data_IF_458367036749
#
_entry.id   IF_458367036749
#
_cell.length_a   1.000
_cell.length_b   1.000
_cell.length_c   1.000
_cell.angle_alpha   90.00
_cell.angle_beta   90.00
_cell.angle_gamma   90.00
#
_symmetry.space_group_name_H-M   'P 1'
#
loop_
_entity.id
_entity.type
_entity.pdbx_description
1 polymer ?
#
# COMPACT_ATOMS: atom_id res chain seq x y z
N UNK A 1 16.05 11.17 10.35
CA UNK A 1 15.98 11.30 11.50
C UNK A 1 16.50 12.73 12.18
N UNK A 2 15.69 13.59 11.63
CA UNK A 2 16.44 14.78 12.37
C UNK A 2 15.13 15.11 13.49
N UNK A 3 16.17 15.10 14.73
CA UNK A 3 16.27 15.56 16.06
C UNK A 3 15.80 16.68 16.39
N UNK A 4 14.45 17.49 16.89
CA UNK A 4 14.42 18.46 17.54
C UNK A 4 15.43 18.32 18.91
N UNK A 5 16.18 19.36 18.94
CA UNK A 5 16.89 19.69 20.37
C UNK A 5 15.95 20.71 21.09
N UNK A 6 16.66 20.10 22.24
CA UNK A 6 16.07 20.78 23.75
C UNK A 6 16.42 21.41 24.37
N UNK A 7 16.72 22.85 24.86
CA UNK A 7 17.21 23.74 26.23
C UNK A 7 18.55 23.37 26.82
N UNK A 8 19.37 24.14 26.84
CA UNK A 8 20.04 25.54 27.63
C UNK A 8 20.74 26.55 27.53
N UNK A 9 21.26 27.77 27.99
CA UNK A 9 22.30 28.17 28.56
C UNK A 9 22.10 29.81 28.44
N UNK A 10 22.29 30.15 29.31
CA UNK A 10 21.78 31.94 29.85
C UNK A 10 23.03 32.79 29.37
N UNK A 11 22.52 33.93 29.50
CA UNK A 11 23.43 35.26 29.34
C UNK A 11 23.76 35.98 28.27
N UNK A 12 24.10 37.15 28.36
CA UNK A 12 24.32 38.50 29.42
C UNK A 12 24.06 39.63 28.47
N UNK A 13 24.05 40.65 29.42
CA UNK A 13 22.88 41.97 29.24
C UNK A 13 23.96 43.27 28.77
N UNK A 14 23.77 43.68 27.87
CA UNK A 14 23.89 45.57 27.67
C UNK A 14 23.31 46.47 27.51
N UNK A 15 23.32 47.33 28.43
CA UNK A 15 22.15 48.42 28.76
C UNK A 15 22.14 49.78 27.51
N UNK A 16 21.19 50.50 27.67
CA UNK A 16 21.01 51.67 26.97
C UNK A 16 19.51 51.94 27.02
N UNK A 17 19.04 52.92 28.38
CA UNK A 17 18.05 53.65 28.44
C UNK A 17 18.23 54.95 28.48
N UNK A 18 17.57 56.36 28.09
CA UNK A 18 16.38 56.10 27.65
C UNK A 18 15.63 57.80 26.53
N UNK A 19 15.27 57.46 26.11
CA UNK A 19 14.19 58.59 25.01
C UNK A 19 12.70 58.58 25.02
N UNK A 20 12.72 59.07 26.73
CA UNK A 20 10.78 59.36 26.38
C UNK A 20 9.75 60.23 25.12
N UNK A 21 8.92 58.87 24.41
CA UNK A 21 8.19 59.82 23.64
C UNK A 21 6.82 58.48 24.17
N UNK A 22 5.67 59.22 24.64
CA UNK A 22 4.62 58.51 24.84
C UNK A 22 3.76 58.50 23.70
N UNK A 23 3.10 57.18 23.03
CA UNK A 23 2.16 57.49 21.79
C UNK A 23 0.76 57.11 22.56
N UNK A 24 0.39 58.27 22.13
CA UNK A 24 -1.17 58.18 22.40
C UNK A 24 -1.91 56.67 22.50
N UNK A 25 -2.87 56.07 23.69
CA UNK A 25 -3.47 55.13 23.88
C UNK A 25 -4.79 55.19 22.61
N UNK A 26 -4.46 54.55 21.84
CA UNK A 26 -5.60 53.80 20.16
C UNK A 26 -6.49 53.12 21.05
N UNK A 27 -8.04 53.62 21.26
CA UNK A 27 -8.78 52.63 21.35
C UNK A 27 -8.64 51.21 21.27
N UNK A 28 -9.26 50.15 22.09
CA UNK A 28 -8.81 48.73 22.28
C UNK A 28 -10.08 47.92 20.80
N UNK A 29 -9.69 48.30 19.42
CA UNK A 29 -10.07 47.80 18.85
C UNK A 29 -10.20 45.66 19.40
N UNK A 30 -11.69 45.24 19.15
CA UNK A 30 -12.19 44.27 18.98
C UNK A 30 -11.73 43.08 18.65
N UNK A 31 -10.82 43.03 17.66
CA UNK A 31 -10.26 42.17 16.79
C UNK A 31 -8.71 41.47 17.56
N UNK A 32 -9.64 40.94 18.32
CA UNK A 32 -8.63 39.31 18.65
C UNK A 32 -7.93 39.09 17.44
N UNK A 33 -6.80 37.95 18.08
CA UNK A 33 -5.57 37.65 16.64
C UNK A 33 -6.76 37.00 15.83
N UNK A 34 -6.08 37.72 14.32
CA UNK A 34 -7.08 37.42 12.99
C UNK A 34 -7.67 35.90 13.04
N UNK A 35 -8.39 35.54 12.93
CA UNK A 35 -8.82 34.04 12.94
C UNK A 35 -8.48 33.50 11.95
N UNK A 36 -8.86 34.20 10.97
CA UNK A 36 -8.05 33.33 9.31
C UNK A 36 -6.57 33.07 9.21
N UNK A 37 -5.74 34.67 10.07
CA UNK A 37 -4.29 33.99 10.24
C UNK A 37 -3.90 32.80 11.07
N UNK A 38 -4.54 33.06 12.23
CA UNK A 38 -4.33 31.09 13.13
C UNK A 38 -4.33 30.10 12.63
N UNK A 39 -5.46 29.95 11.90
CA UNK A 39 -6.29 28.80 11.01
C UNK A 39 -5.46 28.60 9.74
N UNK A 40 -4.98 29.56 9.10
CA UNK A 40 -4.19 29.18 8.03
C UNK A 40 -2.90 29.59 7.49
N UNK A 41 -2.09 30.19 8.43
CA UNK A 41 -0.96 30.48 8.48
C UNK A 41 -0.22 29.70 9.58
N UNK A 42 1.10 28.68 8.67
CA UNK A 42 1.70 27.60 8.89
C UNK A 42 2.82 28.26 10.49
N UNK A 43 2.99 29.74 10.23
CA UNK A 43 3.55 29.94 11.05
C UNK A 43 2.58 30.85 12.21
N UNK A 44 1.67 30.69 13.02
CA UNK A 44 0.56 31.09 14.10
C UNK A 44 1.16 30.43 15.34
N UNK A 45 0.54 31.28 16.34
CA UNK A 45 0.63 30.83 17.16
C UNK A 45 0.19 29.55 17.81
N UNK A 46 -0.93 28.95 16.99
CA UNK A 46 -1.60 27.75 16.90
C UNK A 46 -0.46 26.95 16.88
N UNK A 47 0.32 26.55 15.91
CA UNK A 47 1.05 25.61 15.41
C UNK A 47 2.25 25.46 17.06
N UNK A 48 2.64 26.41 17.74
CA UNK A 48 3.97 26.14 19.06
C UNK A 48 3.03 26.23 20.22
N UNK A 49 1.66 25.79 20.49
CA UNK A 49 0.82 25.81 21.48
C UNK A 49 0.72 24.53 21.79
N UNK A 50 0.80 24.25 22.96
CA UNK A 50 0.31 22.94 23.38
C UNK A 50 -1.23 22.79 23.47
N UNK A 51 -1.81 21.49 22.38
CA UNK A 51 -3.23 21.57 21.96
C UNK A 51 -4.29 21.35 23.17
N UNK A 52 -3.61 20.29 24.26
CA UNK A 52 -4.40 19.83 25.22
C UNK A 52 -4.96 20.60 25.92
N UNK A 53 -3.91 21.70 25.80
CA UNK A 53 -4.47 22.83 27.35
C UNK A 53 -5.79 24.06 26.21
N UNK A 54 -6.06 24.12 25.11
CA UNK A 54 -6.48 24.79 23.99
C UNK A 54 -7.62 23.67 24.31
N UNK A 55 -7.77 22.74 24.04
CA UNK A 55 -8.78 21.92 23.87
C UNK A 55 -9.27 21.01 25.13
N UNK A 56 -9.64 21.57 26.17
CA UNK A 56 -9.79 20.62 27.89
C UNK A 56 -11.42 21.20 27.93
N UNK A 57 -11.66 20.51 28.77
CA UNK A 57 -13.27 20.58 29.88
C UNK A 57 -13.32 21.85 30.39
N UNK A 58 -12.29 22.85 30.92
CA UNK A 58 -12.16 23.70 31.87
C UNK A 58 -12.35 25.09 30.24
N UNK A 59 -11.86 25.00 29.01
CA UNK A 59 -11.87 25.60 27.85
C UNK A 59 -13.68 25.94 27.25
N UNK A 60 -13.98 24.22 27.62
CA UNK A 60 -15.65 23.75 26.95
C UNK A 60 -16.21 24.58 28.14
N UNK A 61 -16.01 24.51 29.40
CA UNK A 61 -16.86 25.33 30.19
C UNK A 61 -16.98 26.87 30.23
N UNK A 62 -16.19 27.53 29.57
CA UNK A 62 -15.62 28.93 29.26
C UNK A 62 -17.14 29.52 27.91
N UNK A 63 -17.52 28.55 26.93
CA UNK A 63 -18.16 28.92 26.31
C UNK A 63 -19.77 29.08 26.62
N UNK A 64 -20.15 29.63 25.89
CA UNK A 64 -21.88 29.85 25.51
C UNK A 64 -22.42 28.58 25.36
N UNK A 65 -23.67 28.57 26.09
CA UNK A 65 -24.86 27.54 25.70
C UNK A 65 -25.00 27.10 24.67
N UNK A 66 -25.26 28.32 23.70
CA UNK A 66 -25.16 28.16 22.17
C UNK A 66 -24.15 27.53 21.65
N UNK A 67 -22.97 28.24 21.72
CA UNK A 67 -21.96 27.63 20.95
C UNK A 67 -21.47 25.89 21.02
N UNK A 68 -21.78 25.86 22.44
CA UNK A 68 -21.33 24.10 23.01
C UNK A 68 -22.58 23.42 22.64
N UNK A 69 -24.27 23.86 22.32
CA UNK A 69 -25.00 23.36 21.44
C UNK A 69 -24.38 22.98 19.87
N UNK A 70 -23.96 23.80 19.33
CA UNK A 70 -23.53 23.85 18.19
C UNK A 70 -22.41 22.62 17.72
N UNK A 71 -21.13 23.03 18.60
CA UNK A 71 -20.14 22.17 18.82
C UNK A 71 -20.65 20.78 18.90
N UNK A 72 -21.37 20.21 19.94
CA UNK A 72 -21.98 19.34 20.06
C UNK A 72 -22.29 18.52 18.78
N UNK A 73 -23.39 19.28 18.00
CA UNK A 73 -23.56 18.45 16.75
C UNK A 73 -22.24 17.96 15.74
N UNK A 74 -21.17 18.68 15.97
CA UNK A 74 -19.78 18.67 15.15
C UNK A 74 -18.75 16.79 15.99
N UNK A 75 -19.51 16.94 17.19
CA UNK A 75 -19.10 15.84 18.15
C UNK A 75 -19.40 14.32 17.26
N UNK A 76 -18.50 13.25 17.67
CA UNK A 76 -18.91 11.87 17.36
C UNK A 76 -20.01 11.78 18.46
N UNK A 77 -21.20 10.49 18.03
CA UNK A 77 -22.18 10.36 19.06
C UNK A 77 -21.35 9.31 19.86
N UNK A 78 -19.97 9.09 19.90
CA UNK A 78 -19.48 8.57 21.19
C UNK A 78 -18.81 9.55 22.35
N UNK A 79 -19.59 10.49 22.27
CA UNK A 79 -18.73 11.38 23.01
C UNK A 79 -19.82 11.74 24.04
N UNK A 80 -20.46 11.34 23.84
CA UNK A 80 -21.81 11.38 24.68
C UNK A 80 -21.89 10.43 25.66
N UNK A 81 -22.58 10.64 27.12
CA UNK A 81 -22.89 9.23 28.19
C UNK A 81 -23.95 8.35 27.31
N UNK A 82 -25.41 8.84 26.93
CA UNK A 82 -26.06 8.13 26.01
C UNK A 82 -25.60 7.21 25.14
N UNK A 83 -24.37 7.14 24.64
CA UNK A 83 -24.17 6.42 23.30
C UNK A 83 -24.50 5.35 23.40
N UNK A 84 -25.33 4.42 22.83
CA UNK A 84 -25.39 2.59 22.95
C UNK A 84 -24.39 1.94 21.53
N UNK A 85 -23.92 1.40 21.53
CA UNK A 85 -23.21 0.97 20.35
C UNK A 85 -24.21 -0.13 19.56
N UNK A 86 -25.06 0.33 18.59
CA UNK A 86 -25.44 -0.23 17.58
C UNK A 86 -25.02 -1.05 16.61
N UNK A 87 -25.89 -2.03 16.20
CA UNK A 87 -25.98 -3.00 14.78
C UNK A 87 -26.78 -2.11 13.69
N UNK A 88 -25.95 -1.99 12.59
CA UNK A 88 -26.65 -1.37 11.53
C UNK A 88 -27.89 -2.09 10.75
N UNK A 89 -28.81 -1.34 10.31
CA UNK A 89 -29.93 -2.31 10.03
C UNK A 89 -30.00 -3.29 8.80
N UNK A 90 -28.49 -2.98 8.42
CA UNK A 90 -28.51 -4.22 7.15
C UNK A 90 -27.38 -5.23 8.21
N UNK A 91 -27.26 -5.50 9.15
CA UNK A 91 -26.23 -6.16 9.49
C UNK A 91 -27.35 -7.78 9.85
N UNK A 92 -26.46 -8.70 9.41
CA UNK A 92 -26.90 -10.41 9.59
C UNK A 92 -27.36 -10.37 10.88
N UNK A 93 -26.24 -9.92 12.05
CA UNK A 93 -26.36 -10.18 13.32
C UNK A 93 -27.31 -9.80 14.42
N UNK A 94 -28.06 -8.76 13.28
CA UNK A 94 -29.17 -7.86 13.96
C UNK A 94 -30.53 -8.83 14.92
N UNK A 95 -30.42 -9.11 16.06
CA UNK A 95 -31.84 -9.43 16.43
C UNK A 95 -32.60 -8.41 16.30
N UNK A 96 -34.04 -8.66 15.56
CA UNK A 96 -35.16 -8.03 15.51
C UNK A 96 -35.81 -6.96 16.58
N UNK A 97 -35.66 -7.51 18.04
CA UNK A 97 -35.94 -6.77 19.14
C UNK A 97 -35.65 -5.72 19.82
N UNK A 98 -34.27 -5.10 19.25
CA UNK A 98 -33.32 -3.73 20.02
C UNK A 98 -33.76 -1.99 18.55
N UNK A 99 -35.18 -1.80 19.16
CA UNK A 99 -35.19 -0.56 18.42
C UNK A 99 -34.28 0.37 19.12
N UNK A 100 -33.25 0.29 18.90
CA UNK A 100 -32.02 1.57 19.32
C UNK A 100 -32.42 2.73 18.78
N UNK A 101 -33.11 3.58 19.05
CA UNK A 101 -33.12 5.01 17.94
C UNK A 101 -31.69 5.64 18.53
N UNK A 102 -30.86 6.10 17.65
CA UNK A 102 -29.32 6.50 18.24
C UNK A 102 -29.91 8.15 18.51
N UNK A 103 -30.27 8.56 19.58
CA UNK A 103 -30.48 9.89 19.82
C UNK A 103 -29.13 10.95 20.48
N UNK A 104 -28.68 11.18 20.10
CA UNK A 104 -27.66 11.61 20.38
C UNK A 104 -27.48 13.22 21.56
N UNK A 105 -28.59 13.20 22.25
CA UNK A 105 -28.94 14.15 22.78
C UNK A 105 -28.41 13.93 24.47
N UNK A 106 -27.17 13.73 24.63
CA UNK A 106 -26.55 12.85 25.81
C UNK A 106 -25.94 14.55 26.34
N UNK A 107 -25.67 14.42 27.74
CA UNK A 107 -24.77 15.18 28.37
C UNK A 107 -23.22 14.45 27.98
N UNK A 108 -22.31 15.78 27.45
CA UNK A 108 -21.17 15.83 26.90
C UNK A 108 -20.35 15.12 27.87
N UNK A 109 -19.47 13.77 27.66
CA UNK A 109 -18.69 13.48 28.63
C UNK A 109 -16.88 13.89 28.77
N UNK A 110 -16.65 14.47 29.78
CA UNK A 110 -15.33 15.55 29.31
C UNK A 110 -14.02 14.78 29.29
N UNK A 111 -14.40 13.16 29.74
CA UNK A 111 -13.10 12.39 29.30
C UNK A 111 -12.69 12.62 27.65
N UNK A 112 -13.87 12.74 26.85
CA UNK A 112 -13.55 12.87 25.37
C UNK A 112 -12.56 14.17 25.06
N UNK A 113 -11.71 15.09 25.73
CA UNK A 113 -10.82 15.52 25.63
C UNK A 113 -9.47 15.57 26.03
N UNK A 114 -9.39 13.88 26.81
CA UNK A 114 -8.30 13.34 27.21
C UNK A 114 -8.36 11.94 26.27
N UNK A 115 -9.58 11.86 25.54
CA UNK A 115 -9.64 10.70 24.50
C UNK A 115 -7.86 10.27 24.14
N UNK A 116 -7.68 9.67 23.59
CA UNK A 116 -6.18 9.48 22.80
C UNK A 116 -6.71 9.81 21.20
N UNK A 117 -7.73 9.27 21.09
CA UNK A 117 -7.75 9.78 19.26
C UNK A 117 -8.04 11.30 19.10
N UNK A 118 -9.45 11.72 20.01
CA UNK A 118 -9.03 13.22 20.04
C UNK A 118 -8.39 14.17 20.17
N UNK A 119 -6.91 13.65 21.39
CA UNK A 119 -5.86 13.81 21.43
C UNK A 119 -4.92 14.30 20.11
N UNK A 120 -5.02 12.66 19.11
CA UNK A 120 -4.47 12.16 18.13
C UNK A 120 -4.68 13.63 16.70
N UNK A 121 -6.17 13.72 16.54
CA UNK A 121 -6.80 14.56 15.41
C UNK A 121 -6.58 15.92 16.22
N UNK A 122 -6.67 16.26 17.23
CA UNK A 122 -6.02 17.79 17.76
C UNK A 122 -5.05 17.78 17.25
N UNK A 123 -3.82 17.00 17.74
CA UNK A 123 -2.42 17.09 17.08
C UNK A 123 -2.25 17.10 14.90
N UNK A 124 -2.78 16.16 14.65
CA UNK A 124 -3.00 16.35 13.61
C UNK A 124 -3.61 17.48 12.42
N UNK A 125 -4.80 17.78 13.39
CA UNK A 125 -4.50 19.11 13.14
C UNK A 125 -3.72 20.31 13.01
N UNK A 126 -3.30 20.56 14.20
CA UNK A 126 -1.82 21.38 13.99
C UNK A 126 -0.86 20.96 13.24
N UNK A 127 -0.65 19.73 12.75
CA UNK A 127 0.10 19.46 11.71
C UNK A 127 -0.19 20.14 10.52
N UNK A 128 -1.23 19.45 10.18
CA UNK A 128 -1.87 20.63 8.89
C UNK A 128 -2.07 21.63 9.07
N UNK A 129 -1.69 22.93 9.89
CA UNK A 129 -1.50 24.20 10.18
C UNK A 129 0.02 23.99 9.39
N UNK A 130 1.15 23.81 10.19
CA UNK A 130 2.31 23.92 10.57
C UNK A 130 2.41 23.54 8.58
N UNK A 131 2.29 22.47 7.93
CA UNK A 131 2.50 21.97 6.61
C UNK A 131 1.84 22.81 5.97
N UNK A 132 0.82 23.61 5.84
CA UNK A 132 0.59 24.28 5.25
C UNK A 132 -0.66 23.77 4.10
N UNK A 133 -1.05 23.27 4.55
CA UNK A 133 -2.62 21.93 4.20
C UNK A 133 -4.00 22.98 4.07
N UNK A 134 -3.95 23.71 5.36
CA UNK A 134 -5.35 24.64 5.46
C UNK A 134 -4.95 26.21 4.66
N UNK A 135 -3.94 26.08 4.05
CA UNK A 135 -3.52 27.43 2.81
C UNK A 135 -4.65 27.30 1.75
N UNK A 136 -4.78 29.04 1.36
CA UNK A 136 -5.83 29.32 0.48
C UNK A 136 -5.22 28.70 -0.92
N UNK A 137 -4.03 28.12 -1.49
CA UNK A 137 -3.46 27.85 -2.35
C UNK A 137 -3.53 26.41 -2.39
N UNK A 138 -3.55 25.54 -1.37
CA UNK A 138 -3.66 24.03 -1.29
C UNK A 138 -5.31 24.07 -0.90
N UNK A 139 -6.01 24.50 -0.92
CA UNK A 139 -7.47 24.51 -0.45
C UNK A 139 -8.00 24.16 -2.15
N UNK A 140 -7.68 25.60 -2.69
CA UNK A 140 -7.85 25.54 -4.53
C UNK A 140 -7.56 24.49 -4.80
N UNK A 141 -6.10 24.07 -4.89
CA UNK A 141 -5.61 22.64 -5.64
C UNK A 141 -6.44 21.39 -5.34
N UNK A 142 -6.97 20.95 -4.09
CA UNK A 142 -8.21 20.21 -3.57
C UNK A 142 -9.56 20.53 -4.59
N UNK A 143 -9.91 21.45 -4.00
CA UNK A 143 -11.07 21.88 -4.97
C UNK A 143 -11.20 21.90 -6.44
N UNK A 144 -10.29 22.12 -7.46
CA UNK A 144 -10.06 21.52 -8.53
C UNK A 144 -9.77 20.44 -8.49
N UNK A 145 -9.38 19.63 -7.96
CA UNK A 145 -9.25 18.13 -8.01
C UNK A 145 -10.19 17.11 -7.45
N UNK A 146 -11.03 17.81 -6.88
CA UNK A 146 -12.68 17.05 -6.75
C UNK A 146 -13.50 17.63 -8.05
N UNK A 147 -13.60 19.02 -8.01
CA UNK A 147 -14.36 18.94 -9.43
C UNK A 147 -14.14 18.29 -10.43
N UNK A 148 -12.52 18.22 -11.26
CA UNK A 148 -11.94 17.03 -12.14
C UNK A 148 -12.29 16.10 -11.90
N UNK A 149 -12.72 15.09 -10.84
CA UNK A 149 -13.21 14.10 -10.54
C UNK A 149 -14.41 14.37 -11.23
N UNK A 150 -15.40 15.10 -10.25
CA UNK A 150 -17.16 15.32 -10.89
C UNK A 150 -17.09 15.05 -12.47
N UNK A 151 -16.50 16.11 -13.25
CA UNK A 151 -16.49 16.53 -14.53
C UNK A 151 -15.94 15.10 -15.48
N UNK A 152 -15.41 14.00 -14.68
CA UNK A 152 -14.58 12.86 -15.36
C UNK A 152 -13.41 13.24 -16.25
N UNK A 153 -13.00 14.32 -15.67
CA UNK A 153 -11.47 14.97 -16.63
C UNK A 153 -10.13 14.45 -16.04
N UNK A 154 -10.86 14.23 -14.92
CA UNK A 154 -9.39 13.87 -13.58
C UNK A 154 -9.75 12.64 -13.11
N UNK A 155 -8.85 11.83 -13.34
CA UNK A 155 -9.08 10.05 -12.65
C UNK A 155 -8.28 10.37 -11.29
N UNK A 156 -9.11 10.20 -10.14
CA UNK A 156 -7.89 9.67 -8.79
C UNK A 156 -7.56 8.60 -9.49
N UNK A 157 -6.13 8.48 -9.56
CA UNK A 157 -5.11 6.97 -9.95
C UNK A 157 -5.69 6.10 -8.37
N UNK A 158 -6.06 4.91 -8.85
CA UNK A 158 -6.05 3.74 -7.90
C UNK A 158 -5.05 3.86 -6.96
N UNK A 159 -5.23 3.74 -5.63
CA UNK A 159 -4.31 3.56 -4.37
C UNK A 159 -3.29 2.92 -4.69
N UNK A 160 -3.75 1.34 -5.36
CA UNK A 160 -2.73 0.15 -5.42
C UNK A 160 -1.99 0.78 -6.68
N UNK A 161 -1.99 1.55 -7.75
CA UNK A 161 -1.30 2.21 -8.61
C UNK A 161 -0.34 3.07 -8.49
N UNK A 162 -0.85 4.29 -7.63
CA UNK A 162 0.20 5.07 -6.74
C UNK A 162 0.68 4.57 -5.92
N UNK A 163 0.69 3.55 -4.99
CA UNK A 163 1.32 2.45 -4.19
C UNK A 163 2.11 1.94 -4.98
N UNK A 164 1.62 1.24 -6.06
CA UNK A 164 2.94 0.76 -7.16
C UNK A 164 4.32 1.99 -7.54
N UNK A 165 3.45 2.87 -7.99
CA UNK A 165 4.84 3.73 -8.51
C UNK A 165 5.21 4.57 -6.97
N UNK A 166 5.18 5.10 -6.10
CA UNK A 166 5.81 5.25 -5.34
C UNK A 166 6.69 4.49 -4.74
N UNK A 167 6.12 3.19 -4.53
CA UNK A 167 6.71 1.58 -4.13
C UNK A 167 8.34 1.50 -5.83
N UNK A 168 7.96 2.05 -7.02
CA UNK A 168 9.10 1.79 -7.98
C UNK A 168 9.93 2.75 -7.80
N UNK A 169 9.56 3.97 -7.51
CA UNK A 169 10.36 5.17 -7.41
C UNK A 169 10.96 5.62 -6.15
N UNK A 170 10.77 4.98 -5.36
CA UNK A 170 11.59 4.79 -4.10
C UNK A 170 12.84 3.52 -4.44
N UNK A 171 13.69 3.71 -5.08
CA UNK A 171 15.01 2.86 -5.12
C UNK A 171 15.50 1.82 -3.95
N UNK A 172 14.48 2.25 -2.79
CA UNK A 172 14.96 1.27 -1.92
C UNK A 172 14.52 0.16 -1.71
N UNK A 173 12.71 0.22 -2.35
CA UNK A 173 12.35 -1.47 -2.71
C UNK A 173 13.10 -2.44 -3.11
N UNK A 174 13.89 -2.09 -3.92
CA UNK A 174 15.16 -2.90 -4.64
C UNK A 174 16.69 -2.94 -4.12
N UNK A 175 16.67 -2.25 -2.89
CA UNK A 175 17.63 -2.23 -2.08
C UNK A 175 17.61 -2.41 -0.83
N UNK A 176 16.69 -2.03 0.11
CA UNK A 176 16.58 -3.27 1.01
C UNK A 176 16.71 -4.55 0.28
N UNK A 177 17.38 -5.36 1.40
CA UNK A 177 17.57 -6.85 1.29
C UNK A 177 16.13 -6.98 1.43
N UNK A 178 15.67 -8.23 -0.20
CA UNK A 178 14.52 -7.91 -0.12
C UNK A 178 13.78 -8.80 0.71
N UNK A 179 12.44 -8.51 1.65
CA UNK A 179 12.22 -8.27 3.08
C UNK A 179 12.88 -10.29 2.99
N UNK A 180 13.41 -10.41 3.83
CA UNK A 180 13.26 -11.60 4.71
C UNK A 180 11.81 -11.88 5.65
N UNK A 181 11.40 -11.45 5.33
CA UNK A 181 9.82 -11.93 5.72
C UNK A 181 10.34 -13.34 4.46
N UNK A 182 10.66 -14.00 5.92
CA UNK A 182 10.70 -15.59 6.01
C UNK A 182 9.28 -15.95 5.39
N UNK A 183 9.23 -16.85 4.23
CA UNK A 183 8.40 -17.07 3.77
C UNK A 183 7.90 -18.43 4.78
N UNK A 184 7.60 -17.60 6.50
CA UNK A 184 6.95 -18.44 7.32
C UNK A 184 8.13 -19.81 7.16
N UNK A 185 7.05 -20.66 7.55
CA UNK A 185 7.60 -21.96 7.40
C UNK A 185 7.15 -22.26 6.57
N UNK A 186 5.99 -21.91 5.53
CA UNK A 186 6.63 -22.89 4.22
C UNK A 186 8.24 -22.30 3.42
N UNK A 187 8.65 -22.01 3.88
CA UNK A 187 10.13 -22.05 4.03
C UNK A 187 10.71 -23.40 3.81
N UNK A 188 10.11 -24.06 3.92
CA UNK A 188 10.61 -25.82 4.17
C UNK A 188 10.34 -26.60 2.74
N UNK A 189 9.11 -25.78 1.85
CA UNK A 189 8.27 -26.69 1.16
C UNK A 189 9.42 -26.17 -0.22
N UNK A 190 9.72 -27.64 -0.81
CA UNK A 190 10.56 -27.35 -1.99
C UNK A 190 10.17 -27.79 -3.07
N UNK A 191 10.72 -27.07 -4.19
CA UNK A 191 10.10 -27.58 -5.61
C UNK A 191 9.74 -28.78 -6.22
N UNK A 192 10.73 -29.56 -5.30
CA UNK A 192 10.94 -30.91 -5.38
C UNK A 192 8.92 -31.52 -4.71
N UNK A 193 8.70 -30.82 -4.07
CA UNK A 193 7.74 -31.49 -2.89
C UNK A 193 6.28 -30.55 -3.51
N UNK A 194 6.26 -29.53 -4.46
CA UNK A 194 5.07 -29.65 -5.34
C UNK A 194 4.84 -30.16 -6.37
N UNK A 195 5.85 -30.99 -6.89
CA UNK A 195 6.10 -31.53 -8.27
C UNK A 195 5.69 -32.94 -7.73
N UNK A 196 6.17 -33.32 -6.14
CA UNK A 196 5.71 -34.83 -5.87
C UNK A 196 4.08 -34.88 -5.39
N UNK A 197 3.93 -33.94 -5.10
CA UNK A 197 2.03 -33.30 -4.58
C UNK A 197 1.42 -33.09 -5.76
N UNK A 198 1.85 -33.17 -7.23
CA UNK A 198 0.68 -32.64 -8.45
C UNK A 198 0.33 -31.51 -8.09
N UNK A 199 0.98 -30.34 -7.65
CA UNK A 199 0.73 -29.14 -7.46
C UNK A 199 1.53 -28.57 -8.65
N UNK A 200 2.67 -28.77 -9.62
CA UNK A 200 2.80 -28.76 -10.85
C UNK A 200 3.14 -29.77 -11.91
N UNK A 201 2.33 -30.14 -13.14
CA UNK A 201 1.49 -31.14 -13.58
C UNK A 201 2.16 -30.91 -14.97
N UNK A 202 2.11 -31.74 -15.80
CA UNK A 202 2.27 -31.53 -17.02
C UNK A 202 1.59 -30.86 -17.76
N UNK A 203 2.08 -30.29 -18.69
CA UNK A 203 1.10 -29.04 -19.85
C UNK A 203 0.82 -27.91 -19.34
N UNK A 204 1.28 -27.42 -17.68
CA UNK A 204 1.37 -26.59 -17.33
C UNK A 204 2.27 -25.83 -17.74
N UNK A 205 1.90 -24.20 -17.88
CA UNK A 205 3.14 -23.03 -18.17
C UNK A 205 3.86 -21.98 -17.43
N UNK A 206 4.93 -22.09 -16.83
CA UNK A 206 5.61 -21.37 -16.28
C UNK A 206 6.19 -20.44 -16.83
N UNK A 207 5.65 -19.09 -16.14
CA UNK A 207 5.78 -17.77 -17.20
C UNK A 207 6.88 -17.30 -15.98
N UNK A 208 8.12 -16.74 -16.60
CA UNK A 208 8.91 -15.79 -16.03
C UNK A 208 9.09 -14.13 -16.12
N UNK A 209 9.15 -13.29 -15.40
CA UNK A 209 8.96 -11.96 -15.46
C UNK A 209 9.89 -11.35 -15.07
N UNK A 210 11.31 -10.49 -14.92
CA UNK A 210 12.19 -9.62 -14.43
C UNK A 210 12.59 -8.72 -14.65
N UNK A 211 12.39 -7.61 -13.97
CA UNK A 211 13.36 -6.39 -14.22
C UNK A 211 14.75 -6.20 -13.70
N UNK A 212 15.92 -6.07 -14.87
CA UNK A 212 16.98 -5.47 -14.15
C UNK A 212 17.52 -4.13 -14.34
N UNK A 213 17.22 -3.58 -13.50
CA UNK A 213 17.68 -1.84 -13.56
C UNK A 213 19.30 -1.80 -13.86
N UNK A 214 19.85 -2.37 -13.30
CA UNK A 214 21.32 -2.06 -14.36
C UNK A 214 21.66 -2.02 -15.63
N UNK A 215 20.72 -2.46 -16.27
CA UNK A 215 20.32 -2.18 -17.40
C UNK A 215 19.22 -1.68 -18.51
N UNK A 216 18.53 -1.52 -17.47
CA UNK A 216 16.84 -1.33 -17.71
C UNK A 216 15.88 -2.56 -18.56
N UNK A 217 16.66 -3.31 -18.12
CA UNK A 217 15.94 -4.85 -19.20
C UNK A 217 14.75 -5.57 -18.58
N UNK A 218 13.98 -5.93 -19.13
CA UNK A 218 12.75 -6.66 -18.56
C UNK A 218 12.69 -7.67 -19.23
N UNK A 219 13.47 -8.90 -18.79
CA UNK A 219 13.36 -10.20 -19.54
C UNK A 219 11.77 -11.30 -18.95
N UNK A 220 11.16 -11.40 -19.96
CA UNK A 220 9.90 -12.78 -19.95
C UNK A 220 10.15 -13.67 -20.95
N UNK A 221 9.74 -14.68 -20.35
CA UNK A 221 9.99 -15.90 -20.93
C UNK A 221 8.76 -17.51 -20.64
N UNK A 222 8.34 -17.93 -21.16
CA UNK A 222 7.40 -18.60 -21.14
C UNK A 222 7.89 -20.11 -20.98
N UNK A 223 7.70 -20.92 -20.40
CA UNK A 223 8.48 -22.30 -19.81
C UNK A 223 7.41 -23.41 -19.95
N UNK A 224 7.12 -24.61 -21.41
CA UNK A 224 6.25 -25.38 -20.93
C UNK A 224 6.59 -26.58 -20.55
N UNK A 225 5.71 -26.97 -19.12
CA UNK A 225 6.20 -28.49 -18.39
C UNK A 225 6.01 -29.95 -19.65
N UNK A 226 7.11 -30.37 -20.11
CA UNK A 226 6.66 -31.24 -21.24
C UNK A 226 6.80 -32.32 -20.24
N UNK A 227 7.63 -32.80 -19.15
CA UNK A 227 7.67 -34.23 -18.74
C UNK A 227 8.16 -34.15 -16.86
N UNK A 228 7.77 -34.89 -16.60
CA UNK A 228 8.34 -34.75 -14.95
C UNK A 228 8.66 -36.54 -14.58
N UNK A 229 9.97 -36.32 -14.07
CA UNK A 229 10.23 -37.55 -13.69
C UNK A 229 10.03 -37.49 -12.21
N UNK A 230 9.70 -38.68 -12.06
CA UNK A 230 8.86 -39.00 -10.54
C UNK A 230 9.80 -39.45 -9.69
N UNK A 231 11.18 -40.52 -10.16
CA UNK A 231 11.90 -40.58 -9.49
C UNK A 231 13.26 -39.70 -8.70
N UNK A 232 13.26 -38.87 -9.83
CA UNK A 232 14.57 -38.08 -9.57
C UNK A 232 13.55 -36.60 -9.16
N UNK A 233 12.55 -36.58 -9.10
CA UNK A 233 10.87 -35.39 -8.84
C UNK A 233 11.87 -34.42 -9.38
N UNK A 234 12.47 -34.33 -11.14
CA UNK A 234 12.90 -33.38 -12.12
C UNK A 234 11.93 -33.22 -12.70
N UNK A 235 11.97 -31.78 -13.49
CA UNK A 235 10.98 -31.52 -14.23
C UNK A 235 11.94 -31.03 -15.27
N UNK A 236 11.40 -30.95 -16.47
CA UNK A 236 11.86 -30.90 -17.71
C UNK A 236 10.94 -30.09 -18.71
N UNK A 237 11.75 -28.93 -19.08
CA UNK A 237 10.81 -27.54 -19.51
C UNK A 237 11.03 -27.28 -20.74
N UNK A 238 10.54 -27.15 -21.78
CA UNK A 238 10.31 -26.31 -23.03
C UNK A 238 10.50 -25.20 -23.21
N UNK A 239 11.42 -24.40 -23.62
CA UNK A 239 11.64 -22.97 -23.41
C UNK A 239 11.94 -22.45 -25.23
N UNK A 240 11.66 -20.99 -25.56
CA UNK A 240 12.36 -20.75 -26.45
C UNK A 240 13.66 -20.29 -26.70
N UNK A 241 14.16 -20.42 -27.37
CA UNK A 241 15.75 -19.51 -28.00
C UNK A 241 16.12 -18.20 -27.69
N UNK A 242 17.18 -17.99 -27.11
CA UNK A 242 17.25 -16.35 -27.72
C UNK A 242 16.38 -15.50 -26.45
N UNK A 243 15.98 -14.20 -27.43
CA UNK A 243 15.21 -13.57 -26.56
C UNK A 243 13.81 -13.56 -26.86
N UNK A 244 13.17 -14.58 -27.71
CA UNK A 244 11.86 -14.43 -27.53
C UNK A 244 11.48 -14.89 -25.96
N UNK A 245 10.07 -14.62 -26.02
CA UNK A 245 8.69 -14.78 -25.07
C UNK A 245 8.11 -15.67 -24.94
N UNK A 246 7.32 -15.62 -25.78
CA UNK A 246 6.58 -16.81 -25.92
C UNK A 246 6.89 -17.91 -26.40
N UNK A 247 6.11 -19.38 -26.44
CA UNK A 247 6.73 -20.50 -26.79
C UNK A 247 5.23 -20.30 -28.12
N UNK A 248 5.56 -21.26 -29.76
CA UNK A 248 5.25 -21.20 -30.68
C UNK A 248 3.55 -21.75 -30.10
N UNK A 249 2.77 -21.22 -30.64
CA UNK A 249 1.44 -22.00 -30.62
C UNK A 249 1.25 -23.33 -30.64
N UNK A 250 1.81 -24.09 -31.69
CA UNK A 250 2.23 -25.27 -32.11
C UNK A 250 2.41 -25.81 -30.53
N UNK A 251 3.22 -25.53 -29.79
CA UNK A 251 3.14 -26.41 -28.65
C UNK A 251 2.37 -25.94 -27.55
N UNK A 252 1.68 -25.06 -27.75
CA UNK A 252 0.55 -24.29 -26.76
C UNK A 252 -0.81 -25.84 -26.82
N UNK A 253 -1.03 -26.57 -27.75
CA UNK A 253 -1.64 -27.16 -27.95
C UNK A 253 -1.91 -27.98 -26.79
N UNK A 254 -3.63 -28.74 -26.44
CA UNK A 254 -3.37 -29.87 -25.80
C UNK A 254 -2.57 -30.96 -25.70
N UNK A 255 -2.76 -31.21 -27.47
CA UNK A 255 -1.42 -32.83 -27.93
C UNK A 255 -0.40 -31.32 -28.70
N UNK A 256 0.56 -31.55 -28.10
CA UNK A 256 2.10 -30.60 -28.46
C UNK A 256 2.30 -30.97 -29.98
N UNK A 257 2.49 -30.29 -31.08
CA UNK A 257 3.38 -30.43 -31.75
C UNK A 257 4.89 -30.38 -32.02
N UNK A 258 5.78 -31.36 -32.95
CA UNK A 258 6.88 -31.79 -32.52
C UNK A 258 7.55 -30.37 -32.15
N UNK A 259 8.70 -30.37 -31.04
CA UNK A 259 9.26 -28.82 -30.79
C UNK A 259 10.23 -28.73 -32.15
N UNK A 260 10.21 -27.44 -32.56
CA UNK A 260 11.40 -26.71 -33.75
C UNK A 260 12.95 -26.86 -33.20
N UNK A 261 13.52 -25.91 -33.97
CA UNK A 261 14.84 -26.15 -33.79
C UNK A 261 14.97 -24.70 -32.89
N UNK A 262 13.84 -23.82 -32.78
CA UNK A 262 14.43 -22.55 -32.29
C UNK A 262 13.60 -23.43 -30.34
N UNK A 263 13.50 -24.50 -29.67
CA UNK A 263 13.05 -24.91 -28.69
C UNK A 263 14.03 -25.58 -28.01
N UNK A 264 14.12 -25.32 -27.00
CA UNK A 264 15.58 -26.08 -26.06
C UNK A 264 14.67 -26.68 -24.93
N UNK A 265 15.03 -27.74 -24.27
CA UNK A 265 14.64 -28.29 -23.38
C UNK A 265 15.87 -28.21 -22.50
N UNK A 266 15.08 -28.15 -20.97
CA UNK A 266 16.29 -28.22 -19.83
C UNK A 266 15.46 -28.65 -18.78
N UNK A 267 16.06 -29.86 -18.00
CA UNK A 267 15.90 -30.33 -16.82
C UNK A 267 16.10 -29.54 -15.32
N UNK A 268 15.08 -29.35 -14.91
CA UNK A 268 15.40 -28.33 -12.94
C UNK A 268 14.96 -29.27 -12.27
N UNK A 269 15.53 -28.81 -10.77
CA UNK A 269 15.23 -29.18 -9.70
C UNK A 269 14.69 -28.08 -8.63
N UNK A 270 14.97 -26.88 -8.85
CA UNK A 270 14.69 -25.56 -8.39
C UNK A 270 14.57 -24.54 -8.83
N UNK A 271 13.75 -23.92 -8.61
CA UNK A 271 13.40 -22.42 -9.12
C UNK A 271 14.95 -21.47 -9.33
N UNK A 272 15.76 -20.89 -8.99
CA UNK A 272 17.20 -20.77 -8.86
C UNK A 272 17.61 -21.21 -10.05
N UNK A 273 17.35 -22.88 -10.16
CA UNK A 273 18.09 -23.44 -11.48
C UNK A 273 17.51 -22.99 -12.78
N UNK A 274 15.99 -23.24 -12.83
CA UNK A 274 14.97 -22.55 -13.90
C UNK A 274 15.60 -21.15 -13.85
N UNK A 275 15.18 -20.16 -13.61
CA UNK A 275 15.50 -18.70 -13.53
C UNK A 275 17.42 -18.54 -13.94
N UNK A 276 18.17 -19.33 -13.28
CA UNK A 276 19.80 -19.42 -14.15
C UNK A 276 19.56 -20.05 -15.62
N UNK A 277 18.84 -20.96 -15.95
CA UNK A 277 18.62 -21.49 -17.05
C UNK A 277 18.07 -20.68 -18.41
N UNK A 278 17.16 -19.70 -17.51
CA UNK A 278 16.03 -19.03 -18.41
C UNK A 278 17.25 -17.33 -19.38
N UNK A 279 17.85 -17.26 -18.05
CA UNK A 279 18.81 -16.13 -18.01
C UNK A 279 19.95 -16.45 -19.05
N UNK A 280 20.66 -17.77 -19.08
CA UNK A 280 21.40 -18.19 -19.94
C UNK A 280 20.80 -18.73 -21.26
N UNK A 281 19.92 -18.58 -21.61
CA UNK A 281 19.23 -18.83 -22.93
C UNK A 281 18.79 -17.34 -23.56
N UNK A 282 18.18 -16.29 -22.46
CA UNK A 282 18.19 -15.32 -23.00
C UNK A 282 19.43 -14.31 -23.68
N UNK A 283 20.71 -14.38 -22.93
CA UNK A 283 21.95 -14.19 -22.83
C UNK A 283 22.39 -12.81 -22.71
N UNK A 284 21.00 -11.73 -22.33
CA UNK A 284 21.11 -10.61 -22.40
C UNK A 284 21.51 -9.88 -20.91
N UNK A 285 21.43 -11.07 -19.41
CA UNK A 285 22.23 -10.83 -18.72
C UNK A 285 23.20 -11.75 -17.64
N UNK A 286 24.43 -10.93 -17.99
CA UNK A 286 25.69 -11.85 -17.19
C UNK A 286 25.45 -12.32 -16.37
N UNK A 287 26.15 -13.73 -15.32
CA UNK A 287 26.01 -14.14 -14.44
C UNK A 287 26.23 -13.67 -13.28
N UNK A 288 27.24 -12.52 -13.00
CA UNK A 288 27.69 -11.72 -11.85
C UNK A 288 26.98 -10.97 -11.78
N UNK A 289 25.96 -10.21 -12.72
CA UNK A 289 24.50 -9.17 -12.35
C UNK A 289 23.41 -10.10 -11.91
N UNK A 290 23.47 -11.58 -12.22
CA UNK A 290 22.35 -11.87 -11.44
C UNK A 290 21.98 -11.21 -10.06
N UNK A 291 20.71 -11.06 -9.79
CA UNK A 291 20.31 -11.04 -9.01
C UNK A 291 20.48 -11.97 -7.14
N UNK A 292 20.62 -12.26 -6.36
CA UNK A 292 20.47 -13.42 -5.93
C UNK A 292 18.73 -13.60 -5.04
N UNK A 293 18.47 -12.70 -5.61
CA UNK A 293 16.65 -12.65 -5.23
C UNK A 293 15.83 -13.96 -5.07
N UNK A 294 14.92 -14.25 -4.47
CA UNK A 294 14.05 -14.88 -3.82
C UNK A 294 13.06 -15.52 -5.51
N UNK A 295 13.99 -16.26 -6.57
CA UNK A 295 13.42 -16.91 -7.85
C UNK A 295 11.79 -17.49 -7.90
N UNK A 296 11.33 -17.83 -6.46
CA UNK A 296 10.06 -18.26 -6.63
C UNK A 296 8.87 -17.26 -6.55
N UNK A 297 9.00 -15.55 -6.38
CA UNK A 297 8.42 -14.89 -6.83
C UNK A 297 8.08 -13.93 -8.38
N UNK A 298 9.52 -14.78 -9.01
CA UNK A 298 9.13 -14.14 -10.56
C UNK A 298 8.76 -14.97 -11.47
N UNK A 299 8.00 -16.01 -10.91
CA UNK A 299 7.66 -17.10 -11.69
C UNK A 299 6.16 -17.55 -11.16
N UNK A 300 5.35 -17.63 -12.35
CA UNK A 300 3.97 -17.66 -12.69
C UNK A 300 3.30 -19.19 -13.08
N UNK A 301 2.35 -19.46 -12.57
CA UNK A 301 2.03 -21.08 -12.87
C UNK A 301 0.65 -20.70 -14.15
N UNK A 302 0.49 -21.20 -15.34
CA UNK A 302 -0.73 -21.16 -15.82
C UNK A 302 -0.84 -22.30 -16.28
N UNK A 303 -2.08 -22.55 -16.09
CA UNK A 303 -2.64 -24.18 -16.45
C UNK A 303 -4.39 -24.00 -16.90
N UNK A 304 -4.47 -24.82 -17.81
CA UNK A 304 -5.91 -25.23 -18.64
C UNK A 304 -6.92 -25.56 -17.69
N UNK A 305 -7.91 -24.47 -18.48
CA UNK A 305 -9.08 -24.62 -18.02
C UNK A 305 -9.81 -25.78 -18.01
N UNK A 306 -10.46 -26.29 -16.76
CA UNK A 306 -11.30 -27.46 -16.64
C UNK A 306 -12.77 -27.60 -17.57
N UNK A 307 -12.95 -26.48 -18.27
CA UNK A 307 -14.17 -26.16 -19.65
C UNK A 307 -13.64 -27.06 -20.87
N UNK A 308 -14.19 -28.52 -21.46
CA UNK A 308 -14.19 -28.68 -22.40
C UNK A 308 -14.29 -28.53 -24.10
N UNK A 309 -14.93 -27.00 -23.57
CA UNK A 309 -14.82 -26.18 -24.80
C UNK A 309 -13.21 -25.86 -25.43
N UNK A 310 -12.87 -26.67 -26.67
CA UNK A 310 -11.82 -25.70 -27.14
C UNK A 310 -11.88 -23.98 -27.74
N UNK A 311 -12.67 -23.68 -26.95
CA UNK A 311 -12.24 -21.94 -27.39
C UNK A 311 -10.93 -22.10 -28.01
N UNK A 312 -9.97 -21.54 -28.80
CA UNK A 312 -9.32 -21.35 -29.07
C UNK A 312 -8.69 -19.51 -29.21
N UNK A 313 -8.99 -19.38 -28.06
CA UNK A 313 -8.84 -17.71 -27.54
C UNK A 313 -7.35 -17.35 -28.42
N UNK A 314 -7.93 -16.42 -28.95
CA UNK A 314 -6.56 -15.74 -29.28
C UNK A 314 -5.32 -15.06 -28.17
N UNK A 315 -5.00 -15.60 -27.24
CA UNK A 315 -4.75 -15.16 -25.61
C UNK A 315 -3.43 -16.11 -25.73
N UNK A 316 -2.38 -14.88 -25.69
CA UNK A 316 -0.76 -15.70 -25.90
C UNK A 316 -0.35 -16.80 -25.00
N UNK A 317 -1.54 -16.97 -24.35
CA UNK A 317 -1.32 -18.22 -23.24
C UNK A 317 -2.01 -19.98 -23.71
N UNK A 318 -2.69 -19.36 -24.90
CA UNK A 318 -3.69 -20.33 -25.20
C UNK A 318 -4.64 -20.81 -24.36
N UNK A 319 -5.62 -20.39 -23.89
CA UNK A 319 -6.61 -20.63 -23.10
C UNK A 319 -6.59 -20.68 -21.43
N UNK A 320 -5.19 -20.89 -21.27
CA UNK A 320 -4.74 -21.03 -19.64
C UNK A 320 -5.02 -20.15 -18.60
N UNK A 321 -5.36 -20.36 -17.37
CA UNK A 321 -5.66 -19.65 -16.56
C UNK A 321 -4.40 -19.24 -15.89
N UNK A 322 -4.21 -18.37 -15.14
CA UNK A 322 -3.45 -18.00 -14.13
C UNK A 322 -3.57 -18.49 -12.78
N UNK A 323 -2.79 -19.64 -12.60
CA UNK A 323 -3.09 -20.23 -11.14
C UNK A 323 -2.57 -19.50 -9.84
N UNK A 324 -1.73 -18.29 -10.30
CA UNK A 324 -0.77 -17.93 -8.86
C UNK A 324 0.53 -17.66 -9.63
N UNK A 325 1.83 -17.06 -8.13
CA UNK A 325 2.48 -17.45 -7.87
C UNK A 325 3.66 -18.39 -7.71
N UNK A 326 4.62 -19.11 -7.73
CA UNK A 326 5.01 -20.04 -7.21
C UNK A 326 5.50 -19.65 -5.78
N UNK A 327 5.77 -18.62 -5.25
CA UNK A 327 5.58 -18.58 -3.97
C UNK A 327 4.48 -18.27 -3.36
N UNK A 328 3.10 -18.09 -3.76
CA UNK A 328 2.04 -18.21 -3.26
C UNK A 328 1.54 -19.52 -3.28
N UNK A 329 1.20 -20.00 -4.62
CA UNK A 329 1.22 -21.29 -4.17
C UNK A 329 1.47 -22.54 -3.24
N UNK A 330 3.18 -22.15 -2.83
CA UNK A 330 3.73 -22.32 -1.75
C UNK A 330 3.02 -22.39 -0.64
N UNK A 331 2.90 -21.46 -0.79
CA UNK A 331 2.15 -21.02 0.83
C UNK A 331 0.77 -21.34 0.74
N UNK A 332 0.25 -21.85 0.12
CA UNK A 332 -1.19 -22.59 0.25
C UNK A 332 -1.01 -23.66 0.24
N UNK A 333 0.06 -24.28 -0.70
CA UNK A 333 0.29 -26.13 -0.28
C UNK A 333 0.46 -26.09 1.22
N UNK A 334 1.20 -24.99 1.51
CA UNK A 334 1.77 -25.36 3.19
C UNK A 334 0.46 -25.12 4.38
N UNK A 335 -0.42 -24.31 3.91
CA UNK A 335 -1.49 -24.22 4.68
C UNK A 335 -2.24 -25.25 4.38
N UNK A 336 -2.58 -26.12 3.43
CA UNK A 336 -3.56 -27.17 3.14
C UNK A 336 -2.49 -28.73 3.86
N UNK A 337 -1.49 -28.50 4.14
CA UNK A 337 -1.30 -29.70 4.79
C UNK A 337 -1.39 -29.56 6.17
#
# INVERSE_FOLDING_TARGET
>A
MSTRPRRTTRSAVSSKTPQYAAPASKPASNDGPNMQHLLKNPRSALTKMDISTIFSAETWSLLSEDSRAVLSTLLPPTAFFGYQQSISNDHPSRDTSSSSSSSSSGTLDPSVFTDAHFLSAAHTFQDHIFSGWTTDSHTSKVEKCKQGIRDGTLSAPYKDEEWGRQTRNDAQWLTLPESSARAGQAAEVKFTDLVHNAVIQVGDLISYKRNFMNGNIVIEKDALVQSIDRRTRSVTLLLPSGTTQHLPAALLRRVPGDPDDSIRSMTVMSPSMLETGLLDIDGRVERGKRPNGNAWKSFTLWRWKDSDEEMFDLDERSGRESHGTLFYIRGCFYCDR
#
